data_IF_735115110974
#
_entry.id   IF_735115110974
#
_cell.length_a   1.000
_cell.length_b   1.000
_cell.length_c   1.000
_cell.angle_alpha   90.00
_cell.angle_beta   90.00
_cell.angle_gamma   90.00
#
_symmetry.space_group_name_H-M   'P 1'
#
loop_
_entity.id
_entity.type
_entity.pdbx_description
1 polymer ?
#
# COMPACT_ATOMS: atom_id res chain seq x y z
N UNK A 1 13.54 1.09 8.31
CA UNK A 1 12.52 0.68 9.39
C UNK A 1 12.79 1.39 10.45
N UNK A 2 11.64 2.13 10.61
CA UNK A 2 11.29 3.25 11.37
C UNK A 2 12.17 2.81 13.24
N UNK A 3 12.96 3.40 13.25
CA UNK A 3 13.80 3.74 14.16
C UNK A 3 13.37 4.48 15.81
N UNK A 4 13.18 4.41 17.13
CA UNK A 4 12.60 5.19 17.81
C UNK A 4 13.92 5.75 18.40
N UNK A 5 13.54 7.13 18.67
CA UNK A 5 14.07 8.11 19.22
C UNK A 5 14.62 7.82 20.25
N UNK A 6 13.74 7.75 21.32
CA UNK A 6 13.87 6.99 22.65
C UNK A 6 13.57 5.59 22.98
N UNK A 7 14.58 5.06 22.54
CA UNK A 7 14.32 3.21 22.88
C UNK A 7 14.36 2.74 24.13
N UNK A 8 14.41 3.65 25.20
CA UNK A 8 14.21 2.76 26.71
C UNK A 8 12.44 3.35 26.71
N UNK A 9 12.03 4.63 26.60
CA UNK A 9 10.86 4.58 26.48
C UNK A 9 10.22 4.17 26.05
N UNK A 10 10.35 3.43 24.71
CA UNK A 10 9.74 2.62 23.77
C UNK A 10 9.45 1.56 24.80
N UNK A 11 10.97 0.70 24.85
CA UNK A 11 10.49 -0.57 25.63
C UNK A 11 9.94 -0.69 26.76
N UNK A 12 9.69 0.84 27.39
CA UNK A 12 9.14 0.62 28.80
C UNK A 12 7.52 0.59 28.09
N UNK A 13 7.26 1.10 27.57
CA UNK A 13 6.06 1.33 26.74
C UNK A 13 5.35 -0.72 26.33
N UNK A 14 6.28 -0.76 26.14
CA UNK A 14 6.38 -2.34 25.23
C UNK A 14 5.99 -3.22 26.45
N UNK A 15 6.63 -2.97 27.48
CA UNK A 15 6.47 -4.22 28.47
C UNK A 15 5.20 -3.84 29.06
N UNK A 16 5.03 -2.54 29.48
CA UNK A 16 3.39 -2.28 29.88
C UNK A 16 2.00 -2.88 29.44
N UNK A 17 2.17 -2.65 28.17
CA UNK A 17 1.21 -3.14 26.71
C UNK A 17 1.39 -4.45 26.76
N UNK A 18 2.57 -5.62 26.18
CA UNK A 18 2.45 -6.76 26.35
C UNK A 18 2.06 -7.05 27.64
N UNK A 19 1.72 -6.81 28.71
CA UNK A 19 1.07 -7.19 30.33
C UNK A 19 -0.65 -6.81 29.89
N UNK A 20 -0.85 -5.87 29.30
CA UNK A 20 -2.36 -5.69 28.79
C UNK A 20 -2.79 -6.61 27.88
N UNK A 21 -2.38 -6.79 27.23
CA UNK A 21 -2.79 -7.61 25.77
C UNK A 21 -2.95 -9.27 26.18
N UNK A 22 -3.87 -9.28 25.48
CA UNK A 22 -3.94 -11.01 25.62
C UNK A 22 -2.92 -11.80 24.52
N UNK A 23 -3.12 -11.14 23.46
CA UNK A 23 -2.01 -12.00 22.18
C UNK A 23 -1.04 -11.11 21.76
N UNK A 24 0.10 -10.83 21.82
CA UNK A 24 1.47 -10.77 21.44
C UNK A 24 2.26 -11.16 20.58
N UNK A 25 2.37 -11.01 19.17
CA UNK A 25 2.43 -10.06 18.76
C UNK A 25 1.23 -9.97 17.89
N UNK A 26 0.33 -8.73 17.84
CA UNK A 26 -1.20 -8.81 16.84
C UNK A 26 -0.95 -7.45 16.55
N UNK A 27 -1.50 -7.07 15.11
CA UNK A 27 -1.99 -6.29 14.56
C UNK A 27 -2.46 -4.69 15.48
N UNK A 28 -3.17 -4.79 16.76
CA UNK A 28 -4.36 -4.32 17.43
C UNK A 28 -3.16 -4.13 18.42
N UNK A 29 -2.14 -4.87 18.83
CA UNK A 29 -1.61 -4.51 20.30
C UNK A 29 -0.24 -3.88 19.88
N UNK A 30 0.31 -3.82 18.62
CA UNK A 30 1.73 -3.17 17.87
C UNK A 30 0.96 -1.99 17.80
N UNK A 31 -0.17 -1.68 17.02
CA UNK A 31 -0.81 -0.30 16.91
C UNK A 31 -0.93 0.79 18.39
N UNK A 32 -1.60 -0.23 19.46
CA UNK A 32 -1.77 0.44 20.48
C UNK A 32 -0.85 1.12 21.10
N UNK A 33 0.85 -0.09 20.86
CA UNK A 33 2.27 0.51 21.32
C UNK A 33 2.33 1.64 20.87
N UNK A 34 2.31 2.32 19.31
CA UNK A 34 2.73 2.96 18.59
C UNK A 34 1.64 4.42 18.98
N UNK A 35 0.80 4.35 19.22
CA UNK A 35 0.40 5.42 19.97
C UNK A 35 0.50 5.75 21.16
N UNK A 36 0.83 4.79 21.92
CA UNK A 36 1.43 4.86 23.58
C UNK A 36 2.53 5.95 23.40
N UNK A 37 3.16 4.92 22.32
CA UNK A 37 4.81 5.45 22.71
C UNK A 37 4.73 7.54 22.22
N UNK A 38 3.91 7.40 20.91
CA UNK A 38 3.95 9.04 20.28
C UNK A 38 3.09 9.87 21.35
N UNK A 39 2.18 9.06 22.44
CA UNK A 39 1.95 10.01 23.22
C UNK A 39 2.56 10.61 24.81
N UNK A 40 3.66 9.68 25.06
CA UNK A 40 4.17 9.54 26.18
C UNK A 40 5.52 10.65 25.07
N UNK A 41 5.84 9.96 24.01
CA UNK A 41 6.87 11.30 23.65
C UNK A 41 6.64 12.73 23.58
N UNK A 42 5.71 12.63 22.86
CA UNK A 42 5.30 13.93 22.59
C UNK A 42 5.24 14.82 23.86
N UNK A 43 4.60 14.25 25.04
CA UNK A 43 4.63 14.66 26.51
C UNK A 43 6.43 15.13 26.83
N UNK A 44 6.90 14.29 26.51
CA UNK A 44 8.30 14.39 26.90
C UNK A 44 9.25 15.27 26.00
N UNK A 45 9.05 15.23 25.00
CA UNK A 45 9.87 16.16 24.17
C UNK A 45 9.42 17.48 23.53
N UNK A 46 8.11 17.37 23.45
CA UNK A 46 7.11 18.30 23.08
C UNK A 46 6.78 17.71 21.51
N UNK A 47 5.68 18.36 20.91
CA UNK A 47 4.78 17.92 19.79
C UNK A 47 5.63 18.29 18.46
N UNK A 48 6.65 18.87 18.53
CA UNK A 48 7.59 19.35 17.36
C UNK A 48 8.59 18.27 16.96
N UNK A 49 9.04 17.01 18.09
CA UNK A 49 9.68 16.58 18.03
C UNK A 49 9.22 15.08 17.06
N UNK A 50 10.25 14.65 16.45
CA UNK A 50 10.01 13.44 15.79
C UNK A 50 10.05 12.44 16.75
N UNK A 51 8.74 11.27 17.02
CA UNK A 51 9.02 10.10 17.99
C UNK A 51 9.97 8.88 17.23
N UNK A 52 10.09 9.07 15.97
CA UNK A 52 10.83 8.08 15.28
C UNK A 52 11.93 8.95 14.50
N UNK A 53 13.54 8.44 14.19
CA UNK A 53 14.44 8.82 13.74
C UNK A 53 14.32 8.28 12.21
N UNK A 54 13.68 8.50 11.23
CA UNK A 54 13.33 8.35 10.20
C UNK A 54 14.54 8.02 9.35
N UNK A 55 14.90 6.49 9.44
CA UNK A 55 15.55 5.92 8.28
C UNK A 55 14.19 6.28 7.14
N UNK A 56 15.25 6.65 6.34
CA UNK A 56 14.70 6.86 5.03
C UNK A 56 13.68 5.78 4.66
N UNK A 57 12.61 5.40 4.75
CA UNK A 57 11.54 4.59 4.01
C UNK A 57 11.24 5.22 2.66
N UNK A 58 11.88 5.15 1.75
CA UNK A 58 11.00 5.82 0.46
C UNK A 58 9.45 5.44 0.53
N UNK A 59 8.98 6.07 0.84
CA UNK A 59 7.75 6.38 1.07
C UNK A 59 6.72 5.25 -0.24
N UNK A 60 5.52 6.31 -0.64
CA UNK A 60 5.08 5.57 -2.12
C UNK A 60 5.93 6.46 -3.36
N UNK A 61 6.86 6.92 -3.07
CA UNK A 61 8.21 7.49 -4.36
C UNK A 61 8.41 6.73 -4.95
N UNK A 62 8.77 5.56 -4.89
CA UNK A 62 8.89 4.60 -5.73
C UNK A 62 7.93 4.01 -6.31
N UNK A 63 6.91 4.07 -6.04
CA UNK A 63 5.34 3.50 -7.01
C UNK A 63 4.82 4.81 -7.44
N UNK A 64 5.47 6.07 -6.92
CA UNK A 64 4.74 7.40 -8.13
C UNK A 64 5.81 7.20 -9.11
N UNK A 65 7.06 6.95 -9.00
CA UNK A 65 8.11 6.87 -9.96
C UNK A 65 7.81 5.59 -11.33
N UNK A 66 7.14 4.86 -10.58
CA UNK A 66 6.90 3.78 -11.19
C UNK A 66 6.10 4.43 -12.76
N UNK A 67 5.31 4.99 -12.32
CA UNK A 67 4.52 5.24 -13.30
C UNK A 67 3.38 4.23 -13.78
N UNK A 68 2.28 3.84 -12.73
CA UNK A 68 1.18 2.86 -13.24
C UNK A 68 0.06 3.42 -13.77
N UNK A 69 -0.27 2.64 -15.00
CA UNK A 69 -1.01 2.50 -16.33
C UNK A 69 -2.08 0.99 -16.15
N UNK A 70 -3.67 1.82 -16.73
CA UNK A 70 -4.11 0.39 -16.48
C UNK A 70 -4.39 0.32 -18.32
N UNK A 71 -3.71 -1.09 -18.24
CA UNK A 71 -3.71 -1.74 -19.63
C UNK A 71 -5.37 -2.35 -20.06
N UNK A 72 -6.30 -1.77 -19.45
CA UNK A 72 -7.09 -2.58 -20.50
C UNK A 72 -8.05 -1.50 -21.14
N UNK A 73 -7.49 0.04 -20.90
CA UNK A 73 -7.66 0.98 -21.80
C UNK A 73 -6.36 1.39 -22.50
N UNK A 74 -6.00 0.69 -23.60
CA UNK A 74 -4.92 1.18 -24.30
C UNK A 74 -5.37 2.43 -25.35
N UNK A 75 -4.88 3.65 -25.56
CA UNK A 75 -5.06 4.88 -26.13
C UNK A 75 -4.51 4.35 -27.49
N UNK A 76 -5.32 5.14 -28.69
CA UNK A 76 -5.13 4.77 -29.55
C UNK A 76 -3.82 4.63 -30.45
N UNK A 77 -2.31 5.61 -29.53
CA UNK A 77 -1.09 5.91 -29.67
C UNK A 77 -0.32 4.65 -29.39
N UNK A 78 -0.91 3.87 -28.70
CA UNK A 78 -0.18 3.04 -27.89
C UNK A 78 0.04 2.85 -26.72
N UNK A 79 -0.59 4.65 -26.21
CA UNK A 79 -0.18 4.68 -24.57
C UNK A 79 -1.10 3.90 -23.48
N UNK A 80 -0.84 3.79 -22.51
CA UNK A 80 -2.09 3.89 -21.30
C UNK A 80 -2.45 4.77 -20.77
N UNK A 81 -3.93 5.16 -20.16
CA UNK A 81 -4.14 5.64 -19.01
C UNK A 81 -3.87 5.40 -18.05
N UNK A 82 -3.31 6.39 -17.30
CA UNK A 82 -2.71 6.08 -15.24
C UNK A 82 -3.82 5.58 -14.94
N UNK A 83 -3.21 4.63 -13.72
CA UNK A 83 -4.01 3.46 -13.17
C UNK A 83 -4.88 4.59 -11.73
N UNK A 84 -5.88 4.47 -11.96
CA UNK A 84 -6.50 4.82 -10.95
C UNK A 84 -7.97 5.34 -11.03
N UNK A 85 -9.08 5.66 -9.81
CA UNK A 85 -10.45 6.27 -10.26
C UNK A 85 -10.55 7.65 -9.90
N UNK A 86 -10.66 7.96 -11.00
CA UNK A 86 -10.71 9.66 -10.85
C UNK A 86 -11.85 9.74 -9.34
N UNK A 87 -12.86 9.55 -9.50
CA UNK A 87 -14.02 9.49 -8.61
C UNK A 87 -14.63 8.16 -7.96
N UNK A 88 -15.11 8.06 -6.66
CA UNK A 88 -15.38 6.54 -5.67
C UNK A 88 -16.43 6.00 -6.11
N UNK A 89 -17.60 7.32 -6.27
CA UNK A 89 -19.05 7.03 -7.06
C UNK A 89 -19.13 6.75 -8.05
N UNK A 90 -18.24 6.73 -8.82
CA UNK A 90 -18.33 6.47 -10.45
C UNK A 90 -18.36 4.70 -10.33
N UNK A 91 -19.23 4.14 -11.00
CA UNK A 91 -19.28 2.56 -11.12
C UNK A 91 -18.65 1.90 -12.18
N UNK A 92 -16.96 2.32 -12.24
CA UNK A 92 -16.16 1.92 -13.58
C UNK A 92 -15.39 1.02 -13.26
N UNK A 93 -15.73 0.12 -14.66
CA UNK A 93 -15.04 -1.16 -14.46
C UNK A 93 -13.59 -1.54 -13.45
N UNK A 94 -12.95 -2.27 -12.81
CA UNK A 94 -11.61 -2.61 -12.13
C UNK A 94 -10.97 -2.55 -13.30
N UNK A 95 -9.99 -1.42 -12.71
CA UNK A 95 -8.80 -1.22 -13.59
C UNK A 95 -7.86 -2.68 -13.48
N UNK A 96 -6.98 -3.06 -14.35
CA UNK A 96 -6.00 -3.46 -14.17
C UNK A 96 -5.07 -2.88 -14.46
N UNK A 97 -4.24 -2.82 -12.97
CA UNK A 97 -2.80 -1.93 -13.26
C UNK A 97 -1.49 -2.35 -13.13
N UNK A 98 -0.58 -1.92 -13.97
CA UNK A 98 1.25 -2.50 -13.77
C UNK A 98 1.94 -0.99 -13.99
N UNK A 99 3.40 -1.48 -13.57
CA UNK A 99 3.96 -0.49 -13.82
C UNK A 99 4.54 -0.33 -15.10
N UNK A 100 4.43 1.07 -15.23
CA UNK A 100 5.21 1.29 -17.22
C UNK A 100 6.69 0.83 -16.48
N UNK A 101 7.72 1.70 -15.90
CA UNK A 101 8.40 1.73 -15.69
C UNK A 101 9.36 0.54 -14.59
N UNK A 102 10.26 -0.22 -14.57
CA UNK A 102 10.94 -0.69 -13.52
C UNK A 102 12.10 0.08 -13.20
N UNK A 103 11.59 0.48 -11.63
CA UNK A 103 12.37 0.99 -10.38
C UNK A 103 13.44 0.15 -9.66
N UNK A 104 13.00 -0.85 -9.12
CA UNK A 104 13.88 -1.69 -8.40
C UNK A 104 13.51 -3.14 -8.97
N UNK A 105 14.01 -4.04 -7.90
CA UNK A 105 14.01 -5.42 -7.79
C UNK A 105 12.21 -5.37 -7.73
N UNK A 106 11.98 -5.15 -6.47
CA UNK A 106 10.59 -5.16 -5.94
C UNK A 106 9.72 -4.33 -6.83
N UNK A 107 9.81 -4.09 -7.99
CA UNK A 107 8.81 -3.77 -9.07
C UNK A 107 8.58 -4.41 -9.88
N UNK A 108 7.22 -4.81 -9.69
CA UNK A 108 6.50 -6.05 -10.38
C UNK A 108 6.70 -6.03 -11.68
N UNK A 109 6.08 -6.92 -12.47
CA UNK A 109 6.23 -6.91 -14.21
C UNK A 109 5.58 -5.76 -14.73
N UNK A 110 6.55 -5.29 -15.88
CA UNK A 110 6.05 -4.08 -16.23
C UNK A 110 5.28 -4.45 -17.59
N UNK A 111 4.39 -3.41 -18.45
CA UNK A 111 3.49 -3.93 -19.50
C UNK A 111 4.54 -4.40 -20.38
N UNK A 112 5.50 -3.85 -20.54
CA UNK A 112 6.19 -4.50 -21.76
C UNK A 112 6.37 -5.78 -21.59
N UNK A 113 6.98 -6.50 -20.72
CA UNK A 113 7.64 -7.86 -19.76
C UNK A 113 6.21 -8.51 -19.91
N UNK A 114 5.13 -8.01 -19.44
CA UNK A 114 4.04 -9.00 -19.50
C UNK A 114 3.22 -9.11 -20.71
N UNK A 115 3.30 -7.96 -21.69
CA UNK A 115 2.97 -8.48 -23.21
C UNK A 115 3.72 -9.34 -23.90
N UNK A 116 5.34 -9.57 -23.49
CA UNK A 116 6.06 -10.32 -24.51
C UNK A 116 6.12 -11.38 -23.92
N UNK A 117 5.84 -11.86 -22.33
CA UNK A 117 6.13 -12.80 -22.02
C UNK A 117 4.55 -13.91 -21.76
N UNK A 118 2.62 -12.92 -21.94
CA UNK A 118 2.28 -13.76 -22.60
C UNK A 118 0.94 -13.18 -23.74
N UNK A 119 1.67 -12.02 -24.06
CA UNK A 119 1.06 -11.68 -25.37
C UNK A 119 -0.32 -10.68 -25.11
N UNK A 120 -0.67 -10.26 -26.04
CA UNK A 120 -1.86 -9.67 -25.91
C UNK A 120 -3.42 -10.38 -25.67
N UNK A 121 -3.61 -11.29 -26.42
CA UNK A 121 -4.70 -12.17 -25.61
C UNK A 121 -5.05 -12.40 -24.47
N UNK A 122 -3.57 -13.10 -23.51
CA UNK A 122 -3.78 -13.12 -22.16
C UNK A 122 -4.30 -11.62 -21.40
N UNK A 123 -3.70 -10.66 -21.50
CA UNK A 123 -4.32 -9.53 -21.30
C UNK A 123 -5.68 -8.77 -21.54
N UNK A 124 -6.53 -9.25 -23.01
CA UNK A 124 -7.47 -9.25 -23.06
C UNK A 124 -8.51 -10.18 -21.90
N UNK A 125 -8.15 -11.20 -21.67
CA UNK A 125 -8.48 -12.00 -20.83
C UNK A 125 -8.56 -11.82 -19.73
N UNK A 126 -7.87 -11.29 -19.04
CA UNK A 126 -7.15 -10.96 -17.65
C UNK A 126 -8.24 -9.99 -17.59
N UNK A 127 -8.13 -8.59 -18.52
CA UNK A 127 -9.11 -7.28 -18.65
C UNK A 127 -10.83 -7.75 -18.45
N UNK A 128 -10.73 -8.68 -19.52
CA UNK A 128 -12.48 -9.22 -19.25
C UNK A 128 -12.74 -9.87 -17.77
N UNK A 129 -12.15 -10.49 -16.81
CA UNK A 129 -12.08 -11.49 -15.72
C UNK A 129 -12.48 -10.22 -14.90
N UNK A 130 -11.45 -9.12 -14.56
CA UNK A 130 -11.53 -8.03 -13.78
C UNK A 130 -12.49 -6.94 -14.25
N UNK A 131 -13.30 -6.51 -15.31
CA UNK A 131 -14.32 -6.05 -15.57
C UNK A 131 -15.38 -6.56 -14.92
N UNK A 132 -15.43 -8.12 -15.44
CA UNK A 132 -16.29 -8.92 -15.40
C UNK A 132 -16.63 -8.54 -12.92
N UNK A 133 -15.69 -8.01 -12.33
CA UNK A 133 -15.74 -8.14 -11.11
C UNK A 133 -17.32 -7.23 -10.59
N UNK A 134 -18.21 -7.83 -10.24
CA UNK A 134 -19.22 -6.99 -9.42
C UNK A 134 -19.82 -6.97 -8.17
N UNK A 135 -19.79 -5.83 -7.70
CA UNK A 135 -19.72 -6.03 -6.49
C UNK A 135 -20.38 -6.86 -5.35
N UNK A 136 -21.14 -7.59 -5.64
CA UNK A 136 -21.58 -8.56 -4.94
C UNK A 136 -20.93 -10.03 -4.49
N UNK A 137 -19.37 -9.45 -4.32
CA UNK A 137 -18.76 -10.51 -3.88
C UNK A 137 -18.23 -9.89 -2.67
N UNK A 138 -18.31 -8.35 -2.17
CA UNK A 138 -18.16 -8.17 -0.82
C UNK A 138 -19.59 -7.82 0.42
N UNK A 139 -20.64 -7.84 -0.48
CA UNK A 139 -21.57 -8.10 0.33
C UNK A 139 -21.51 -9.85 1.27
N UNK A 140 -21.43 -10.58 1.39
CA UNK A 140 -20.88 -11.72 1.53
C UNK A 140 -19.70 -11.65 3.12
N UNK A 141 -19.32 -10.25 3.07
CA UNK A 141 -18.19 -10.04 4.40
C UNK A 141 -19.10 -9.66 5.69
N UNK A 142 -20.18 -9.27 5.39
CA UNK A 142 -21.27 -9.04 6.57
C UNK A 142 -22.31 -10.08 7.22
N UNK A 143 -21.95 -11.34 6.55
CA UNK A 143 -22.93 -12.44 7.05
C UNK A 143 -22.64 -13.22 8.19
#
# INVERSE_FOLDING_TARGET
MSIPEDKILYEKIKTRIKKKVSRWPSAYASGQLVQAYKKEFAKKYGPKKSPYASSQTKGLERWFKEKWVNICKPKKNGKYVSCGRKNISTKSQYPYCRPSKRISKETPMTVDELINKYGKDFIKKQCSKKQKIRKGRLSNLNK
#
